data_IF_369712024083
#
_entry.id   IF_369712024083
#
_cell.length_a   1.000
_cell.length_b   1.000
_cell.length_c   1.000
_cell.angle_alpha   90.00
_cell.angle_beta   90.00
_cell.angle_gamma   90.00
#
_symmetry.space_group_name_H-M   'P 1'
#
loop_
_entity.id
_entity.type
_entity.pdbx_description
1 polymer ?
#
# COMPACT_ATOMS: atom_id res chain seq x y z
N UNK A 1 3.60 19.97 12.41
CA UNK A 1 4.31 19.04 12.55
C UNK A 1 5.51 18.75 11.54
N UNK A 2 5.91 18.37 11.60
CA UNK A 2 7.28 17.78 10.39
C UNK A 2 6.83 16.26 10.09
N UNK A 3 6.94 16.25 8.97
CA UNK A 3 6.97 14.83 8.63
C UNK A 3 7.55 14.05 9.05
N UNK A 4 7.65 12.90 9.31
CA UNK A 4 8.52 11.94 9.58
C UNK A 4 8.55 10.82 8.61
N UNK A 5 9.56 9.80 8.50
CA UNK A 5 9.77 8.49 7.82
C UNK A 5 9.23 7.67 8.60
N UNK A 6 8.35 7.21 7.48
CA UNK A 6 7.38 5.79 8.16
C UNK A 6 8.08 4.50 6.96
N UNK A 7 8.56 3.89 7.95
CA UNK A 7 9.26 2.80 6.96
C UNK A 7 8.01 1.78 6.43
N UNK A 8 8.14 1.68 5.30
CA UNK A 8 7.02 0.76 4.37
C UNK A 8 7.49 -1.10 4.23
N UNK A 9 7.25 -1.62 4.28
CA UNK A 9 6.96 -3.54 3.64
C UNK A 9 6.51 -3.59 2.97
N UNK A 10 5.78 -3.70 1.94
CA UNK A 10 4.62 -4.25 1.27
C UNK A 10 5.04 -5.28 0.04
N UNK A 11 3.73 -5.76 -0.53
CA UNK A 11 3.46 -6.34 -1.92
C UNK A 11 2.13 -5.68 -2.60
N UNK A 12 2.62 -5.69 -3.36
CA UNK A 12 1.95 -5.35 -5.04
C UNK A 12 1.51 -5.86 -5.61
N UNK A 13 0.13 -6.08 -6.05
CA UNK A 13 0.07 -7.16 -6.97
C UNK A 13 -0.85 -6.50 -8.30
N UNK A 14 -0.69 -6.80 -9.62
CA UNK A 14 -1.56 -5.85 -10.31
C UNK A 14 -1.50 -6.79 -11.57
N UNK A 15 -2.57 -6.03 -12.74
CA UNK A 15 -2.20 -6.40 -14.26
C UNK A 15 -1.63 -6.07 -14.54
N UNK A 16 -1.12 -4.80 -14.25
CA UNK A 16 0.09 -3.74 -15.11
C UNK A 16 0.94 -3.38 -14.43
N UNK A 17 1.49 -4.02 -14.04
CA UNK A 17 3.29 -4.36 -13.05
C UNK A 17 4.01 -3.19 -13.61
N UNK A 18 3.73 -3.40 -14.74
CA UNK A 18 5.24 -2.20 -15.66
C UNK A 18 4.75 -0.61 -15.18
N UNK A 19 3.54 -0.51 -15.29
CA UNK A 19 2.72 0.63 -14.87
C UNK A 19 2.37 1.46 -13.90
N UNK A 20 2.48 0.38 -12.54
CA UNK A 20 2.43 0.54 -11.33
C UNK A 20 4.05 0.85 -11.17
N UNK A 21 4.92 -0.18 -11.31
CA UNK A 21 6.02 -0.29 -10.64
C UNK A 21 6.76 1.80 -10.69
N UNK A 22 6.75 2.11 -12.05
CA UNK A 22 7.24 3.82 -11.74
C UNK A 22 6.23 4.51 -10.80
N UNK A 23 5.15 4.19 -10.08
CA UNK A 23 4.80 5.12 -9.06
C UNK A 23 4.94 4.99 -7.82
N UNK A 24 5.34 3.40 -7.75
CA UNK A 24 6.13 3.34 -6.19
C UNK A 24 7.26 3.55 -6.15
N UNK A 25 8.53 3.69 -7.45
CA UNK A 25 9.56 4.24 -7.34
C UNK A 25 9.63 6.06 -7.39
N UNK A 26 8.60 6.19 -7.34
CA UNK A 26 8.46 8.02 -7.52
C UNK A 26 7.74 8.33 -5.85
N UNK A 27 6.97 7.35 -5.59
CA UNK A 27 6.45 7.41 -4.21
C UNK A 27 7.21 7.13 -3.05
N UNK A 28 8.17 6.38 -3.12
CA UNK A 28 8.71 5.31 -2.00
C UNK A 28 10.29 5.47 -2.09
N UNK A 29 10.71 6.33 -1.17
CA UNK A 29 12.20 5.83 -0.98
C UNK A 29 12.64 4.52 -0.85
N UNK A 30 13.42 3.39 -1.70
CA UNK A 30 13.72 2.73 -1.12
C UNK A 30 14.12 1.49 -2.47
N UNK A 31 13.45 0.16 -2.08
CA UNK A 31 13.53 -0.60 -3.29
C UNK A 31 12.05 -1.19 -3.89
N UNK A 32 12.02 -1.90 -5.35
CA UNK A 32 11.50 -2.17 -5.82
C UNK A 32 11.50 -3.47 -6.70
N UNK A 33 10.97 -4.60 -6.39
CA UNK A 33 11.79 -5.97 -6.63
C UNK A 33 10.67 -6.93 -7.04
N UNK A 34 10.80 -7.53 -8.59
CA UNK A 34 10.29 -8.09 -9.02
C UNK A 34 9.88 -9.30 -8.46
N UNK A 35 8.84 -9.92 -8.21
CA UNK A 35 8.59 -11.32 -7.65
C UNK A 35 7.34 -12.48 -8.13
N UNK A 36 7.83 -13.42 -7.84
CA UNK A 36 6.47 -14.84 -8.67
C UNK A 36 5.10 -13.27 -8.77
N UNK A 37 4.78 -13.22 -7.54
CA UNK A 37 3.17 -12.86 -7.69
C UNK A 37 2.94 -11.07 -7.76
N UNK A 38 3.91 -10.31 -7.96
CA UNK A 38 4.25 -9.30 -7.88
C UNK A 38 5.24 -8.27 -7.68
N UNK A 39 4.83 -7.33 -7.00
CA UNK A 39 6.22 -6.40 -6.76
C UNK A 39 6.14 -6.34 -5.06
N UNK A 40 7.65 -6.61 -4.63
CA UNK A 40 8.05 -6.51 -3.27
C UNK A 40 8.95 -4.65 -3.43
N UNK A 41 7.87 -3.87 -2.45
CA UNK A 41 8.59 -2.68 -1.94
C UNK A 41 9.05 -2.63 -0.43
N UNK A 42 10.18 -2.11 -0.22
CA UNK A 42 10.83 -2.03 0.62
C UNK A 42 11.71 -0.71 1.17
N UNK A 43 11.00 -0.01 1.81
CA UNK A 43 11.87 1.81 1.91
C UNK A 43 11.26 2.79 2.61
N UNK A 44 10.67 4.03 2.22
CA UNK A 44 9.97 4.55 3.57
C UNK A 44 9.01 5.94 2.87
N UNK A 45 8.42 6.11 3.52
CA UNK A 45 8.00 7.98 3.24
C UNK A 45 7.86 8.83 4.25
N UNK A 46 7.26 9.61 4.16
CA UNK A 46 7.71 11.19 4.56
C UNK A 46 6.00 11.13 5.24
N UNK A 47 5.59 11.13 5.84
CA UNK A 47 4.06 11.51 6.33
C UNK A 47 3.58 11.35 7.71
N UNK A 48 2.63 11.79 8.37
CA UNK A 48 2.27 11.71 9.92
C UNK A 48 2.00 10.54 10.33
N UNK A 49 0.80 10.03 9.44
CA UNK A 49 -0.04 8.91 9.44
C UNK A 49 0.53 7.51 8.78
N UNK A 50 0.62 6.59 9.31
CA UNK A 50 0.53 5.28 8.38
C UNK A 50 -0.50 5.20 7.48
N UNK A 51 -1.76 5.50 8.26
CA UNK A 51 -2.75 5.14 7.69
C UNK A 51 -3.19 6.35 6.60
N UNK A 52 -2.47 7.39 6.80
CA UNK A 52 -3.17 8.49 4.99
C UNK A 52 -2.06 7.92 4.26
N UNK A 53 -0.39 7.77 4.59
CA UNK A 53 0.24 7.18 3.58
C UNK A 53 -0.14 6.06 3.22
N UNK A 54 -0.49 5.27 3.91
CA UNK A 54 -1.22 3.93 2.98
C UNK A 54 -2.61 3.98 1.48
N UNK A 55 -3.12 4.90 2.43
CA UNK A 55 -4.19 5.25 1.49
C UNK A 55 -4.00 6.60 0.19
N UNK A 56 -2.80 7.26 0.51
CA UNK A 56 -2.22 8.36 -0.85
C UNK A 56 -1.84 7.36 -1.82
N UNK A 57 -0.83 5.98 -1.08
CA UNK A 57 0.07 5.18 -1.78
C UNK A 57 -1.05 4.46 -2.58
N UNK A 58 -2.51 4.17 -2.32
CA UNK A 58 -2.88 2.95 -3.03
C UNK A 58 -3.71 3.43 -3.82
N UNK A 59 -4.53 5.10 -3.89
CA UNK A 59 -4.99 5.63 -4.54
C UNK A 59 -4.07 5.85 -5.93
N UNK A 60 -2.68 6.49 -5.72
CA UNK A 60 -2.13 6.60 -6.72
C UNK A 60 -2.04 5.63 -7.48
N UNK A 61 -1.55 4.56 -6.79
CA UNK A 61 -1.39 2.96 -7.82
C UNK A 61 -3.09 2.78 -8.61
N UNK A 62 -3.80 2.79 -7.99
CA UNK A 62 -5.14 2.67 -8.67
C UNK A 62 -5.84 3.38 -9.87
N UNK A 63 -5.07 4.73 -9.64
CA UNK A 63 -5.06 6.01 -10.80
C UNK A 63 -4.32 5.08 -12.00
N UNK A 64 -3.63 4.14 -12.00
CA UNK A 64 -2.92 3.44 -13.02
C UNK A 64 -3.59 2.25 -13.04
N UNK A 65 -3.62 1.94 -12.60
CA UNK A 65 -4.67 0.42 -12.71
C UNK A 65 -5.82 0.29 -11.58
N UNK A 66 -6.58 0.35 -11.72
CA UNK A 66 -7.53 -0.05 -10.78
C UNK A 66 -7.72 -1.37 -10.19
N UNK A 67 -6.99 -2.11 -10.32
CA UNK A 67 -7.42 -3.56 -9.99
C UNK A 67 -6.16 -3.57 -8.86
N UNK A 68 -5.45 -2.60 -9.02
CA UNK A 68 -4.28 -3.14 -7.90
C UNK A 68 -4.52 -3.58 -6.67
N UNK A 69 -3.71 -4.14 -5.85
CA UNK A 69 -3.44 -4.52 -4.39
C UNK A 69 -2.37 -4.50 -3.86
N UNK A 70 -3.09 -4.09 -2.12
CA UNK A 70 -1.69 -3.68 -2.13
C UNK A 70 -1.56 -4.22 -0.52
N UNK A 71 -0.73 -4.65 -0.28
CA UNK A 71 -0.41 -5.26 1.71
C UNK A 71 0.63 -4.32 1.97
N UNK A 72 0.72 -3.63 3.13
CA UNK A 72 1.35 -2.98 3.65
C UNK A 72 1.52 -2.92 5.02
N UNK A 73 2.63 -2.99 5.20
CA UNK A 73 3.22 -2.62 6.61
C UNK A 73 4.01 -1.90 7.27
N UNK A 74 3.29 -0.72 7.97
CA UNK A 74 4.26 0.83 7.94
C UNK A 74 4.48 0.40 9.33
N UNK A 75 5.67 1.01 9.98
CA UNK A 75 5.98 1.21 10.92
C UNK A 75 6.70 2.75 11.22
N UNK A 76 5.82 3.06 12.34
CA UNK A 76 6.16 4.51 12.95
C UNK A 76 5.97 4.52 14.21
N UNK A 77 7.15 4.87 15.14
CA UNK A 77 7.52 5.47 16.56
C UNK A 77 7.74 3.77 16.82
N UNK A 78 8.11 2.43 16.42
CA UNK A 78 7.89 1.25 17.23
C UNK A 78 6.94 0.77 16.98
N UNK A 79 5.68 0.90 16.44
CA UNK A 79 4.49 0.64 16.26
C UNK A 79 4.33 0.06 14.77
N UNK A 80 3.70 -1.26 14.44
CA UNK A 80 3.79 -1.49 13.05
C UNK A 80 2.06 -1.73 12.69
N UNK A 81 1.50 -1.34 11.18
CA UNK A 81 0.47 -1.12 11.01
C UNK A 81 0.55 -1.77 9.88
N UNK A 82 -0.82 -2.77 9.99
CA UNK A 82 -0.80 -3.75 8.77
C UNK A 82 -2.08 -2.90 8.07
N UNK A 83 -1.93 -2.98 6.61
CA UNK A 83 -2.99 -2.77 6.03
C UNK A 83 -3.27 -3.70 4.69
N UNK A 84 -4.30 -4.52 4.61
CA UNK A 84 -4.81 -5.42 3.56
C UNK A 84 -5.68 -5.12 3.48
N UNK A 85 -5.25 -4.60 1.53
CA UNK A 85 -6.38 -4.36 0.72
C UNK A 85 -6.76 -5.23 -0.01
N UNK A 86 -8.24 -5.71 -0.12
CA UNK A 86 -9.18 -6.62 -0.69
C UNK A 86 -9.61 -5.66 -1.84
N UNK A 87 -9.24 -5.46 -2.94
CA UNK A 87 -10.08 -4.80 -3.86
C UNK A 87 -11.55 -5.09 -3.74
N UNK A 88 -12.12 -5.82 -3.26
CA UNK A 88 -13.09 -6.06 -3.24
C UNK A 88 -14.51 -5.90 -2.41
N UNK A 89 -14.05 -5.26 -2.39
CA UNK A 89 -14.92 -4.89 -1.42
C UNK A 89 -15.63 -4.07 -1.45
N UNK A 90 -16.02 -4.14 -1.90
CA UNK A 90 -16.79 -3.19 -2.66
C UNK A 90 -17.86 -3.84 -1.89
N UNK A 91 -18.09 -3.62 -1.89
CA UNK A 91 -18.27 -3.85 -1.24
C UNK A 91 -19.12 -3.70 -0.57
N UNK A 92 -19.76 -3.91 0.14
CA UNK A 92 -19.90 -4.46 0.57
C UNK A 92 -19.79 -4.47 2.03
N UNK A 93 -19.73 -4.55 2.40
CA UNK A 93 -19.86 -4.56 3.40
C UNK A 93 -20.18 -4.67 3.96
N UNK A 94 -20.30 -5.29 4.03
CA UNK A 94 -20.61 -5.57 4.82
C UNK A 94 -20.38 -6.14 5.68
N UNK A 95 -20.32 -6.79 6.12
CA UNK A 95 -20.29 -6.87 6.56
C UNK A 95 -19.80 -7.19 7.34
N UNK A 96 -19.89 -7.45 7.50
CA UNK A 96 -19.52 -7.51 7.97
C UNK A 96 -18.93 -7.96 8.11
N UNK A 97 -19.85 -8.27 8.83
CA UNK A 97 -19.23 -8.30 8.96
C UNK A 97 -18.81 -8.42 8.87
N UNK A 98 -18.88 -8.72 9.28
CA UNK A 98 -18.90 -9.03 9.86
C UNK A 98 -18.54 -9.56 10.16
N UNK A 99 -18.40 -9.74 10.02
CA UNK A 99 -18.49 -10.20 10.14
C UNK A 99 -18.71 -10.03 10.41
N UNK A 100 -18.71 -10.40 11.14
CA UNK A 100 -18.94 -10.09 11.46
C UNK A 100 -19.96 -10.36 11.49
N UNK A 101 -19.52 -10.46 11.52
CA UNK A 101 -19.60 -10.27 11.88
C UNK A 101 -20.16 -10.39 11.11
#
# INVERSE_FOLDING_TARGET
MPDQRVHLVAEVSSDRLEAVRPVLEQLIKGTVSATPSGLHVEGWMLGAEPRELNRQLLSALRRVERKTRLRAEWDSGGVTHRFFDYVLKSSRPTLPTDPTI
#
